data_IF_924465078668
#
_entry.id   IF_924465078668
#
_cell.length_a   1.000
_cell.length_b   1.000
_cell.length_c   1.000
_cell.angle_alpha   90.00
_cell.angle_beta   90.00
_cell.angle_gamma   90.00
#
_symmetry.space_group_name_H-M   'P 1'
#
loop_
_entity.id
_entity.type
_entity.pdbx_description
1 polymer ?
#
# COMPACT_ATOMS: atom_id res chain seq x y z
N UNK A 1 15.00 18.78 9.37
CA UNK A 1 13.82 17.69 8.91
C UNK A 1 13.07 17.40 8.26
N UNK A 2 13.15 16.53 7.13
CA UNK A 2 12.18 16.46 5.74
C UNK A 2 11.00 15.72 6.36
N UNK A 3 9.72 17.02 6.22
CA UNK A 3 8.23 16.35 5.86
C UNK A 3 8.34 15.22 4.87
N UNK A 4 7.34 14.08 4.68
CA UNK A 4 7.04 13.47 3.02
C UNK A 4 6.04 14.40 2.77
N UNK A 5 6.41 14.73 1.16
CA UNK A 5 5.67 15.44 0.07
C UNK A 5 4.40 14.78 0.18
N UNK A 6 4.19 13.39 0.67
CA UNK A 6 2.59 12.81 0.23
C UNK A 6 1.91 12.46 1.02
N UNK A 7 0.44 13.18 1.58
CA UNK A 7 0.02 12.87 3.00
C UNK A 7 -0.87 11.28 3.06
N UNK A 8 -0.64 10.91 4.02
CA UNK A 8 -1.27 9.38 4.47
C UNK A 8 -2.27 8.94 3.38
N UNK A 9 -3.66 9.81 3.11
CA UNK A 9 -4.79 9.69 2.96
C UNK A 9 -4.48 9.69 1.09
N UNK A 10 -3.12 10.20 0.71
CA UNK A 10 -3.06 9.97 -1.08
C UNK A 10 -1.94 8.56 -1.08
N UNK A 11 -0.93 8.48 -0.27
CA UNK A 11 -0.54 6.93 -0.12
C UNK A 11 -1.82 6.38 -0.27
N UNK A 12 -2.81 5.90 0.62
CA UNK A 12 -3.72 4.87 0.84
C UNK A 12 -4.56 5.09 -0.50
N UNK A 13 -4.81 6.61 -1.29
CA UNK A 13 -5.67 6.08 -2.30
C UNK A 13 -4.60 5.35 -3.69
N UNK A 14 -3.22 5.44 -3.42
CA UNK A 14 -2.74 4.56 -4.14
C UNK A 14 -2.69 3.50 -4.29
N UNK A 15 -2.54 3.09 -2.73
CA UNK A 15 -2.49 1.59 -2.45
C UNK A 15 -3.84 0.62 -3.22
N UNK A 16 -5.27 1.47 -2.66
CA UNK A 16 -6.49 1.25 -2.77
C UNK A 16 -6.82 1.53 -4.49
N UNK A 17 -6.12 2.31 -5.12
CA UNK A 17 -6.33 2.21 -6.56
C UNK A 17 -5.17 0.85 -7.17
N UNK A 18 -3.69 0.55 -7.03
CA UNK A 18 -3.48 -0.55 -7.29
C UNK A 18 -3.94 -1.88 -7.33
N UNK A 19 -4.35 -2.03 -5.89
CA UNK A 19 -5.01 -3.48 -5.77
C UNK A 19 -6.53 -3.68 -6.34
N UNK A 20 -7.05 -2.30 -6.48
CA UNK A 20 -8.38 -2.80 -7.17
C UNK A 20 -8.05 -3.11 -8.67
N UNK A 21 -6.88 -2.28 -9.13
CA UNK A 21 -6.83 -2.31 -10.64
C UNK A 21 -6.43 -3.97 -11.07
N UNK A 22 -5.27 -4.71 -9.95
CA UNK A 22 -5.25 -6.18 -9.78
C UNK A 22 -6.49 -6.79 -9.53
N UNK A 23 -7.16 -6.87 -8.41
CA UNK A 23 -8.10 -7.79 -8.01
C UNK A 23 -9.40 -6.92 -8.39
N UNK A 24 -9.66 -6.75 -9.11
CA UNK A 24 -11.33 -5.94 -9.44
C UNK A 24 -12.22 -6.21 -8.79
N UNK A 25 -12.50 -7.42 -7.78
CA UNK A 25 -13.26 -8.08 -6.69
C UNK A 25 -13.17 -8.23 -5.64
N UNK A 26 -12.06 -7.40 -5.22
CA UNK A 26 -11.95 -6.92 -3.60
C UNK A 26 -13.33 -6.71 -2.90
N UNK A 27 -13.86 -7.88 -1.88
CA UNK A 27 -14.47 -6.80 -1.18
C UNK A 27 -14.82 -6.11 0.08
N UNK A 28 -13.21 -6.61 0.75
CA UNK A 28 -12.87 -5.70 1.41
C UNK A 28 -11.11 -5.73 1.95
N UNK A 29 -10.84 -4.72 1.99
CA UNK A 29 -9.32 -4.18 1.99
C UNK A 29 -9.15 -3.32 3.16
N UNK A 30 -7.72 -3.76 4.02
CA UNK A 30 -7.57 -2.83 4.85
C UNK A 30 -5.77 -2.86 5.30
N UNK A 31 -5.91 -1.84 5.76
CA UNK A 31 -4.91 -1.06 5.63
C UNK A 31 -4.24 -1.34 7.47
N UNK A 32 -3.24 -1.99 8.03
CA UNK A 32 -2.99 -2.04 8.84
C UNK A 32 -2.23 -1.11 9.85
N UNK A 33 -0.90 -1.00 8.78
CA UNK A 33 0.34 -0.64 8.92
C UNK A 33 0.68 0.75 7.95
N UNK A 34 0.94 1.72 7.96
CA UNK A 34 1.74 2.74 7.21
C UNK A 34 2.72 3.97 7.81
N UNK A 35 4.08 3.86 7.26
CA UNK A 35 4.97 4.74 8.55
C UNK A 35 5.96 4.72 7.29
N UNK A 36 6.13 6.19 6.99
CA UNK A 36 6.86 6.98 6.31
C UNK A 36 8.64 7.04 6.98
N UNK A 37 9.56 5.99 6.03
CA UNK A 37 10.80 6.07 6.08
C UNK A 37 12.14 7.11 5.48
N UNK A 38 11.87 7.90 6.30
CA UNK A 38 12.81 9.13 5.94
C UNK A 38 14.13 9.15 4.97
N UNK A 39 14.51 8.31 5.72
CA UNK A 39 15.87 7.82 5.14
C UNK A 39 15.84 7.23 3.75
N UNK A 40 14.72 6.53 3.54
CA UNK A 40 14.69 5.79 2.17
C UNK A 40 13.55 6.54 0.98
N UNK A 41 13.00 7.78 1.52
CA UNK A 41 12.24 8.53 1.56
C UNK A 41 11.04 7.70 0.77
N UNK A 42 11.05 6.34 1.64
CA UNK A 42 9.54 5.67 1.01
C UNK A 42 8.43 5.53 2.33
N UNK A 43 7.52 5.49 1.90
CA UNK A 43 6.46 4.84 2.22
C UNK A 43 6.33 3.29 2.36
N UNK A 44 5.94 2.72 3.12
CA UNK A 44 5.95 1.31 3.98
C UNK A 44 4.18 0.73 3.95
N UNK A 45 3.59 0.31 3.65
CA UNK A 45 1.99 -0.26 3.89
C UNK A 45 2.32 -1.62 3.95
N UNK A 46 1.55 -1.54 4.97
CA UNK A 46 1.01 -3.38 5.06
C UNK A 46 -0.40 -3.52 5.55
N UNK A 47 -1.15 -4.38 5.22
CA UNK A 47 -2.40 -4.80 5.25
C UNK A 47 -3.10 -5.81 4.43
N UNK A 48 -4.16 -6.14 4.67
CA UNK A 48 -4.54 -7.32 3.85
C UNK A 48 -6.15 -7.04 3.27
N UNK A 49 -6.42 -8.29 2.78
CA UNK A 49 -7.43 -7.98 1.05
C UNK A 49 -8.49 -9.12 1.44
N UNK A 50 -9.51 -9.40 0.90
CA UNK A 50 -10.25 -10.83 0.90
C UNK A 50 -10.31 -10.67 -1.01
N UNK A 51 -9.91 -11.35 -1.45
CA UNK A 51 -10.36 -12.03 -2.76
C UNK A 51 -10.57 -13.31 -3.20
N UNK A 52 -11.87 -13.85 -3.93
CA UNK A 52 -11.99 -14.84 -4.03
C UNK A 52 -12.30 -15.87 -2.64
N UNK A 53 -12.79 -15.40 -1.94
CA UNK A 53 -12.96 -16.12 -0.57
C UNK A 53 -11.59 -16.76 0.48
N UNK A 54 -10.28 -15.84 -0.33
CA UNK A 54 -9.20 -16.03 0.48
C UNK A 54 -8.97 -14.72 1.20
N UNK A 55 -8.38 -15.08 2.11
CA UNK A 55 -7.64 -13.54 2.80
C UNK A 55 -6.13 -13.61 2.27
N UNK A 56 -5.81 -12.03 1.82
CA UNK A 56 -4.58 -12.01 1.24
C UNK A 56 -3.56 -10.67 2.08
N UNK A 57 -2.47 -11.47 2.30
CA UNK A 57 -1.73 -9.83 3.34
C UNK A 57 -0.59 -9.51 1.91
N UNK A 58 -0.84 -8.38 2.45
CA UNK A 58 0.25 -7.37 1.64
C UNK A 58 1.15 -6.88 2.03
N UNK A 59 2.61 -6.40 1.83
CA UNK A 59 3.21 -5.37 1.87
C UNK A 59 3.70 -4.86 0.43
N UNK A 60 3.56 -3.17 0.62
CA UNK A 60 4.14 -2.25 -0.52
C UNK A 60 4.78 -1.05 -0.15
N UNK A 61 5.80 -0.84 -0.51
CA UNK A 61 6.77 0.05 -0.79
C UNK A 61 6.11 1.54 -1.90
N UNK A 62 6.13 2.67 -1.37
CA UNK A 62 5.92 3.81 -2.55
C UNK A 62 6.81 4.96 -1.95
N UNK A 63 7.41 5.20 -3.30
CA UNK A 63 8.25 6.40 -2.98
C UNK A 63 7.67 8.12 -2.98
N UNK A 64 8.41 8.34 -1.73
CA UNK A 64 7.68 9.72 -1.48
C UNK A 64 8.16 10.89 -2.88
N UNK A 65 9.15 10.83 -3.89
CA UNK A 65 9.22 11.80 -4.53
C UNK A 65 8.26 11.79 -5.75
N UNK A 66 7.86 10.65 -5.89
CA UNK A 66 6.82 10.50 -7.35
C UNK A 66 5.26 9.72 -6.79
N UNK A 67 4.95 8.99 -5.73
CA UNK A 67 4.23 7.93 -5.45
C UNK A 67 4.09 6.48 -5.88
N UNK A 68 5.50 6.17 -6.99
CA UNK A 68 5.47 5.25 -7.82
C UNK A 68 5.89 3.78 -6.18
N UNK A 69 4.93 3.09 -6.39
CA UNK A 69 5.33 1.59 -6.22
C UNK A 69 6.53 1.38 -6.44
N UNK A 70 7.86 0.98 -5.49
CA UNK A 70 9.27 0.67 -5.84
C UNK A 70 8.46 -1.05 -5.62
N UNK A 71 8.15 -1.37 -4.54
CA UNK A 71 7.90 -2.79 -4.19
C UNK A 71 6.53 -2.91 -3.81
N UNK A 72 6.01 -4.10 -4.09
CA UNK A 72 5.01 -5.06 -3.76
C UNK A 72 5.11 -6.38 -3.55
N UNK A 73 4.57 -7.42 -2.37
CA UNK A 73 4.64 -8.81 -1.90
C UNK A 73 2.44 -8.46 -1.69
N UNK A 74 2.54 -9.95 -2.05
CA UNK A 74 1.13 -10.95 -2.19
C UNK A 74 0.73 -11.94 -1.28
N UNK A 75 0.78 -12.38 -0.36
CA UNK A 75 0.96 -13.68 0.19
C UNK A 75 -0.68 -13.92 0.22
N UNK A 76 -0.94 -15.14 0.21
CA UNK A 76 -1.99 -15.73 0.11
C UNK A 76 -2.32 -16.77 1.84
N UNK A 77 -3.10 -16.07 2.42
CA UNK A 77 -2.85 -17.07 3.90
C UNK A 77 -4.08 -18.13 3.81
#
# INVERSE_FOLDING_TARGET
MGKPNFRIDQIESIVKGFLKQRYPTIKSLEIVRNEFIQRLKEWWILGYFNFNRSYRIFTLHISDDDGEITHYEIKIS
#
